data_IF_407168653320
#
_entry.id   IF_407168653320
#
_cell.length_a   1.000
_cell.length_b   1.000
_cell.length_c   1.000
_cell.angle_alpha   90.00
_cell.angle_beta   90.00
_cell.angle_gamma   90.00
#
_symmetry.space_group_name_H-M   'P 1'
#
loop_
_entity.id
_entity.type
_entity.pdbx_description
1 polymer ?
#
# COMPACT_ATOMS: atom_id res chain seq x y z
N UNK A 1 0.18 44.63 25.28
CA UNK A 1 0.94 45.10 23.71
C UNK A 1 0.70 43.38 22.66
N UNK A 2 0.66 44.25 21.73
CA UNK A 2 0.27 43.32 20.87
C UNK A 2 1.70 43.64 19.85
N UNK A 3 1.62 42.24 19.22
CA UNK A 3 2.17 42.09 18.26
C UNK A 3 2.83 40.20 17.58
N UNK A 4 1.52 40.68 15.91
CA UNK A 4 2.01 39.17 14.83
C UNK A 4 3.44 39.36 14.43
N UNK A 5 3.58 38.29 14.02
CA UNK A 5 4.40 38.40 11.83
C UNK A 5 3.80 37.94 11.19
N UNK A 6 3.76 38.67 10.11
CA UNK A 6 3.49 38.79 8.70
C UNK A 6 3.97 37.70 7.87
N UNK A 7 2.83 36.66 7.43
CA UNK A 7 3.02 36.29 6.10
C UNK A 7 4.27 37.55 5.08
N UNK A 8 4.58 36.51 4.03
CA UNK A 8 4.80 36.62 2.53
C UNK A 8 5.64 35.93 2.19
N UNK A 9 5.41 34.93 0.71
CA UNK A 9 6.06 34.12 0.07
C UNK A 9 5.98 34.85 -1.66
N UNK A 10 6.94 35.09 -2.19
CA UNK A 10 7.00 35.79 -3.39
C UNK A 10 7.03 34.50 -4.72
N UNK A 11 6.02 35.44 -5.71
CA UNK A 11 5.59 34.32 -7.21
C UNK A 11 6.80 33.83 -7.63
N UNK A 12 6.71 32.92 -8.87
CA UNK A 12 7.81 32.89 -9.75
C UNK A 12 7.29 32.33 -11.24
N UNK A 13 7.16 33.49 -12.43
CA UNK A 13 6.63 33.19 -13.63
C UNK A 13 7.88 33.94 -14.04
N UNK A 14 7.74 33.17 -15.35
CA UNK A 14 8.41 33.19 -17.10
C UNK A 14 9.38 31.77 -16.79
N UNK A 15 9.76 31.73 -18.17
CA UNK A 15 9.88 32.14 -19.65
C UNK A 15 9.49 30.84 -20.56
N UNK A 16 9.09 30.94 -21.87
CA UNK A 16 8.96 30.73 -23.19
C UNK A 16 10.10 30.91 -23.92
N UNK A 17 10.90 30.56 -24.30
CA UNK A 17 12.01 30.86 -25.26
C UNK A 17 13.04 29.58 -26.28
N UNK A 18 12.62 28.76 -27.43
CA UNK A 18 13.04 28.05 -28.35
C UNK A 18 14.43 28.44 -28.80
N UNK A 19 15.25 27.32 -29.67
CA UNK A 19 15.69 27.40 -30.90
C UNK A 19 16.26 26.05 -31.20
N UNK A 20 16.46 25.58 -32.71
CA UNK A 20 16.50 24.71 -34.15
C UNK A 20 17.46 23.97 -34.23
N UNK A 21 16.99 22.52 -34.39
CA UNK A 21 17.52 21.76 -35.59
C UNK A 21 18.51 21.22 -36.26
N UNK A 22 18.98 20.38 -36.56
CA UNK A 22 19.51 19.28 -38.00
C UNK A 22 19.81 18.10 -37.15
N UNK A 23 19.28 17.08 -38.46
CA UNK A 23 19.22 16.50 -39.42
C UNK A 23 20.64 15.10 -39.38
N UNK A 24 20.03 14.12 -39.65
CA UNK A 24 20.72 12.82 -40.01
C UNK A 24 20.13 11.84 -40.47
N UNK A 25 20.78 11.17 -41.76
CA UNK A 25 19.54 9.93 -42.82
C UNK A 25 20.15 8.37 -42.36
N UNK A 26 19.68 7.79 -43.28
CA UNK A 26 19.48 6.71 -44.07
C UNK A 26 19.30 4.94 -43.34
N UNK A 27 18.88 4.39 -43.94
CA UNK A 27 18.66 3.87 -44.96
C UNK A 27 17.61 2.37 -44.70
N UNK A 28 17.03 1.86 -46.04
CA UNK A 28 16.32 0.61 -46.14
C UNK A 28 16.51 -0.62 -46.39
N UNK A 29 15.91 -1.76 -46.31
CA UNK A 29 15.74 -2.92 -47.30
C UNK A 29 15.42 -3.96 -46.18
N UNK A 30 14.08 -4.53 -46.00
CA UNK A 30 13.68 -5.52 -47.54
C UNK A 30 14.44 -7.13 -47.31
N UNK A 31 13.85 -8.31 -46.73
CA UNK A 31 12.87 -9.10 -47.01
C UNK A 31 12.88 -10.76 -46.50
N UNK A 32 11.14 -10.98 -45.99
CA UNK A 32 10.75 -12.37 -46.17
C UNK A 32 11.18 -13.31 -45.69
N UNK A 33 10.73 -13.86 -44.24
CA UNK A 33 10.05 -15.84 -43.92
C UNK A 33 10.47 -16.57 -43.87
N UNK A 34 11.21 -17.30 -43.07
CA UNK A 34 10.65 -18.47 -42.82
C UNK A 34 10.88 -19.06 -41.79
N UNK A 35 9.76 -19.44 -40.13
CA UNK A 35 10.34 -20.68 -39.44
C UNK A 35 11.07 -20.17 -38.27
N UNK A 36 10.07 -20.35 -36.88
CA UNK A 36 10.54 -19.92 -35.90
C UNK A 36 11.79 -20.04 -34.94
N UNK A 37 12.02 -18.71 -34.53
CA UNK A 37 12.94 -18.59 -33.82
C UNK A 37 12.51 -18.70 -31.86
N UNK A 38 13.21 -19.76 -31.44
CA UNK A 38 13.43 -19.46 -30.21
C UNK A 38 12.98 -18.25 -28.96
N UNK A 39 12.32 -17.06 -29.48
CA UNK A 39 12.14 -15.79 -28.67
C UNK A 39 10.86 -15.67 -28.21
N UNK A 40 10.12 -16.68 -27.44
CA UNK A 40 9.21 -16.59 -26.45
C UNK A 40 9.68 -16.39 -25.18
N UNK A 41 10.78 -16.70 -25.12
CA UNK A 41 11.63 -16.20 -23.54
C UNK A 41 12.58 -14.39 -23.74
N UNK A 42 12.52 -13.75 -24.94
CA UNK A 42 13.51 -13.15 -25.03
C UNK A 42 12.67 -11.41 -24.79
N UNK A 43 11.44 -11.67 -24.24
CA UNK A 43 11.14 -10.01 -23.45
C UNK A 43 10.58 -10.45 -22.05
N UNK A 44 11.69 -11.19 -21.53
CA UNK A 44 11.34 -11.31 -19.73
C UNK A 44 12.60 -10.17 -19.78
N UNK A 45 12.43 -9.15 -18.59
CA UNK A 45 13.53 -8.07 -18.18
C UNK A 45 14.55 -9.25 -17.61
N UNK A 46 15.46 -9.51 -17.46
CA UNK A 46 16.56 -9.71 -17.18
C UNK A 46 17.19 -9.18 -15.84
N UNK A 47 16.93 -10.10 -14.79
CA UNK A 47 17.76 -9.63 -13.68
C UNK A 47 17.87 -8.24 -12.80
N UNK A 48 16.89 -7.93 -12.70
CA UNK A 48 16.29 -6.79 -11.88
C UNK A 48 15.03 -7.10 -10.48
N UNK A 49 15.52 -7.45 -9.48
CA UNK A 49 14.71 -7.90 -8.30
C UNK A 49 13.01 -7.02 -8.63
N UNK A 50 11.96 -7.36 -8.68
CA UNK A 50 10.73 -6.75 -8.49
C UNK A 50 9.74 -6.55 -7.01
N UNK A 51 9.16 -5.58 -7.36
CA UNK A 51 9.05 -5.03 -5.41
C UNK A 51 7.94 -5.13 -5.01
N UNK A 52 8.29 -5.25 -4.19
CA UNK A 52 7.14 -5.75 -2.56
C UNK A 52 6.40 -4.06 -2.69
N UNK A 53 4.56 -4.75 -2.54
CA UNK A 53 3.76 -3.39 -2.46
C UNK A 53 3.20 -3.12 -1.39
N UNK A 54 2.83 -2.14 -1.26
CA UNK A 54 1.62 -1.81 -0.12
C UNK A 54 0.62 -2.25 -1.03
N UNK A 55 -0.51 -2.63 -1.15
CA UNK A 55 -1.65 -2.34 -1.68
C UNK A 55 -2.88 -2.10 -0.88
N UNK A 56 -3.46 -0.73 -1.25
CA UNK A 56 -4.89 -0.36 -0.63
C UNK A 56 -5.98 -0.46 -1.57
N UNK A 57 -6.82 -1.01 -0.63
CA UNK A 57 -8.31 -0.64 -0.99
C UNK A 57 -8.88 0.35 0.01
N UNK A 58 -9.24 1.59 -1.01
CA UNK A 58 -9.88 2.55 0.42
C UNK A 58 -11.06 2.52 0.57
N UNK A 59 -11.00 2.89 1.64
CA UNK A 59 -12.48 3.24 2.37
C UNK A 59 -13.46 3.84 1.25
N UNK A 60 -14.42 3.31 0.77
CA UNK A 60 -15.54 3.93 0.12
C UNK A 60 -16.63 4.78 1.32
N UNK A 61 -17.04 5.78 0.59
CA UNK A 61 -17.64 6.63 1.77
C UNK A 61 -18.86 7.44 0.67
N UNK A 62 -20.09 7.63 1.06
CA UNK A 62 -20.80 8.87 0.42
C UNK A 62 -21.69 9.32 1.80
N UNK A 63 -21.77 11.01 1.38
CA UNK A 63 -22.72 11.98 1.59
C UNK A 63 -24.10 10.97 1.62
N UNK A 64 -24.83 11.19 2.66
CA UNK A 64 -26.28 11.20 2.91
C UNK A 64 -26.69 11.95 3.86
N UNK A 65 -28.08 12.47 4.13
CA UNK A 65 -28.53 12.97 5.23
C UNK A 65 -27.34 14.19 6.07
N UNK A 66 -26.83 15.20 5.73
CA UNK A 66 -25.85 15.81 6.34
C UNK A 66 -24.62 14.81 7.23
N UNK A 67 -24.55 13.67 6.72
CA UNK A 67 -23.64 12.69 7.37
C UNK A 67 -22.44 11.89 6.10
N UNK A 68 -21.16 11.68 6.76
CA UNK A 68 -20.69 10.50 5.74
C UNK A 68 -20.65 9.30 6.07
N UNK A 69 -21.86 8.56 5.04
CA UNK A 69 -21.83 6.88 5.76
C UNK A 69 -20.66 6.12 4.68
N UNK A 70 -20.00 5.56 5.91
CA UNK A 70 -19.05 4.67 5.30
C UNK A 70 -19.96 3.19 4.40
N UNK A 71 -19.58 2.78 3.06
CA UNK A 71 -20.24 1.90 2.47
C UNK A 71 -19.24 1.07 2.56
N UNK A 72 -18.23 1.19 2.85
CA UNK A 72 -17.51 -0.07 2.87
C UNK A 72 -15.50 0.18 3.32
N UNK A 73 -15.27 -0.66 4.74
CA UNK A 73 -14.26 0.20 5.49
C UNK A 73 -13.25 -0.39 4.50
N UNK A 74 -12.18 0.14 4.04
CA UNK A 74 -10.74 -0.48 3.59
C UNK A 74 -10.00 -1.33 3.95
N UNK A 75 -9.28 -1.41 3.64
CA UNK A 75 -7.67 -2.64 3.73
C UNK A 75 -6.92 -2.49 3.46
N UNK A 76 -5.71 -2.49 3.87
CA UNK A 76 -4.03 -2.16 3.41
C UNK A 76 -3.32 -3.15 3.73
N UNK A 77 -2.49 -3.61 2.89
CA UNK A 77 -1.17 -4.91 2.93
C UNK A 77 0.23 -4.87 1.88
N UNK A 78 0.75 -5.60 2.92
CA UNK A 78 1.72 -5.64 1.97
C UNK A 78 1.96 -6.80 0.83
N UNK A 79 1.64 -6.67 -0.52
CA UNK A 79 1.56 -8.17 -1.28
C UNK A 79 3.13 -8.20 -2.25
N UNK A 80 4.09 -9.56 -2.13
CA UNK A 80 4.93 -9.66 -2.87
C UNK A 80 4.90 -9.48 -4.59
N UNK A 81 6.18 -9.13 -5.13
CA UNK A 81 5.22 -9.54 -6.31
C UNK A 81 5.33 -10.59 -7.41
N UNK A 82 4.63 -10.83 -8.04
CA UNK A 82 5.11 -12.24 -8.83
C UNK A 82 6.90 -13.19 -8.32
N UNK A 83 7.71 -12.37 -9.08
CA UNK A 83 8.97 -12.88 -8.78
C UNK A 83 9.67 -13.34 -7.80
N UNK A 84 9.41 -11.84 -6.32
CA UNK A 84 9.25 -12.42 -5.16
C UNK A 84 8.61 -13.74 -4.82
N UNK A 85 7.78 -14.78 -5.12
CA UNK A 85 6.59 -15.65 -4.78
C UNK A 85 7.61 -16.18 -5.72
N UNK A 86 8.20 -16.60 -6.80
CA UNK A 86 8.78 -16.71 -7.19
C UNK A 86 9.91 -17.57 -7.08
N UNK A 87 11.11 -16.24 -6.71
CA UNK A 87 12.32 -17.05 -6.02
C UNK A 87 12.21 -17.43 -4.28
N UNK A 88 11.04 -17.09 -3.83
CA UNK A 88 10.74 -17.73 -2.40
C UNK A 88 9.07 -17.90 -2.55
N UNK A 89 9.07 -19.07 -3.11
CA UNK A 89 7.47 -20.01 -2.77
C UNK A 89 6.83 -20.30 -1.52
N UNK A 90 8.09 -19.99 -0.38
CA UNK A 90 7.25 -20.02 1.09
C UNK A 90 6.39 -18.99 1.43
N UNK A 91 6.86 -17.97 1.14
CA UNK A 91 6.56 -16.24 1.10
C UNK A 91 4.47 -16.16 0.78
N UNK A 92 3.84 -15.79 1.87
CA UNK A 92 2.60 -15.60 1.79
C UNK A 92 1.96 -14.55 0.77
N UNK A 93 0.82 -14.63 -0.15
CA UNK A 93 0.67 -13.83 -0.98
C UNK A 93 0.50 -12.49 -0.62
N UNK A 94 0.19 -12.41 1.07
CA UNK A 94 -0.23 -11.15 1.11
C UNK A 94 -0.03 -11.00 3.03
N UNK A 95 0.66 -10.06 3.11
CA UNK A 95 1.25 -9.96 4.57
C UNK A 95 0.20 -8.66 5.25
N UNK A 96 -0.99 -8.70 6.13
CA UNK A 96 -1.69 -8.12 6.29
C UNK A 96 -2.19 -8.25 7.99
N UNK A 97 -3.47 -7.31 7.96
CA UNK A 97 -3.76 -7.85 9.51
C UNK A 97 -5.64 -7.56 9.90
N UNK A 98 -6.31 -8.95 9.62
CA UNK A 98 -7.66 -9.24 9.80
C UNK A 98 -8.47 -10.08 10.70
N UNK A 99 -9.69 -9.62 10.73
CA UNK A 99 -10.71 -10.53 12.03
C UNK A 99 -10.40 -12.17 11.90
N UNK A 100 -9.87 -13.20 12.42
CA UNK A 100 -10.18 -14.41 12.53
C UNK A 100 -11.78 -14.36 12.66
N UNK A 101 -12.31 -15.10 11.34
CA UNK A 101 -13.56 -15.51 11.62
C UNK A 101 -13.66 -17.19 11.60
N UNK A 102 -14.23 -17.19 13.07
CA UNK A 102 -14.62 -18.88 13.29
C UNK A 102 -15.93 -19.06 12.41
N UNK A 103 -16.18 -20.30 12.04
CA UNK A 103 -17.37 -20.51 11.74
C UNK A 103 -18.46 -21.44 12.78
N UNK A 104 -19.51 -20.27 12.80
CA UNK A 104 -20.21 -20.20 13.72
C UNK A 104 -20.31 -19.47 14.70
N UNK A 105 -19.20 -18.75 15.14
CA UNK A 105 -19.40 -17.71 15.75
C UNK A 105 -19.83 -16.10 14.99
N UNK A 106 -20.04 -15.48 15.39
CA UNK A 106 -20.60 -13.99 15.35
C UNK A 106 -18.91 -13.33 15.72
N UNK A 107 -18.36 -12.25 15.21
CA UNK A 107 -17.73 -11.39 15.81
C UNK A 107 -18.62 -10.64 16.48
N UNK A 108 -17.65 -10.16 17.64
CA UNK A 108 -17.97 -8.25 18.67
C UNK A 108 -18.35 -7.30 17.52
N UNK A 109 -19.48 -7.11 17.56
CA UNK A 109 -19.76 -5.96 16.53
C UNK A 109 -20.24 -5.00 17.38
N UNK A 110 -20.03 -3.34 17.11
CA UNK A 110 -19.96 -2.56 18.35
C UNK A 110 -20.15 -1.49 17.00
N UNK A 111 -20.59 0.09 17.21
CA UNK A 111 -20.98 1.42 16.86
C UNK A 111 -19.43 2.27 17.07
N UNK A 112 -18.67 2.32 16.22
CA UNK A 112 -17.79 2.96 15.42
C UNK A 112 -18.23 4.28 14.97
N UNK A 113 -18.14 5.50 15.84
CA UNK A 113 -18.23 6.99 15.27
C UNK A 113 -17.14 8.08 15.28
N UNK A 114 -17.34 8.74 15.13
CA UNK A 114 -15.76 9.74 14.63
C UNK A 114 -15.98 10.70 13.53
N UNK A 115 -15.07 11.59 13.38
CA UNK A 115 -14.60 12.15 12.59
C UNK A 115 -13.99 11.94 11.34
N UNK A 116 -13.61 12.12 10.47
CA UNK A 116 -12.56 11.65 9.30
C UNK A 116 -11.44 13.11 9.20
N UNK A 117 -10.16 12.75 8.44
CA UNK A 117 -9.30 13.89 8.88
C UNK A 117 -9.67 14.91 8.16
N UNK A 118 -10.77 14.76 7.42
CA UNK A 118 -11.39 16.31 6.93
C UNK A 118 -12.44 16.97 7.73
N UNK A 119 -12.68 16.36 8.93
CA UNK A 119 -13.49 16.56 9.75
C UNK A 119 -15.24 16.21 9.78
N UNK A 120 -14.85 15.40 9.15
CA UNK A 120 -16.33 14.91 8.42
C UNK A 120 -17.14 13.80 9.61
N UNK A 121 -17.87 13.84 9.71
CA UNK A 121 -18.44 13.42 11.11
C UNK A 121 -19.25 11.40 10.26
N UNK A 122 -18.93 9.92 11.08
CA UNK A 122 -18.72 9.33 10.23
C UNK A 122 -19.40 8.10 11.64
N UNK A 123 -20.23 7.42 10.84
CA UNK A 123 -20.51 6.26 11.47
C UNK A 123 -20.74 4.76 10.58
N UNK A 124 -20.04 3.44 11.30
CA UNK A 124 -19.98 2.22 10.79
C UNK A 124 -20.41 1.43 12.00
N UNK A 125 -20.51 0.44 11.29
CA UNK A 125 -20.87 -1.10 12.10
C UNK A 125 -19.30 -1.52 12.38
N UNK A 126 -18.32 -1.35 13.43
CA UNK A 126 -17.18 -1.73 13.51
C UNK A 126 -17.24 -3.70 14.07
N UNK A 127 -15.75 -4.41 13.84
CA UNK A 127 -15.74 -5.78 14.56
C UNK A 127 -14.29 -5.80 15.77
N UNK A 128 -14.70 -6.39 16.79
CA UNK A 128 -13.87 -7.17 17.25
C UNK A 128 -13.79 -8.58 17.16
N UNK A 129 -12.51 -8.98 17.41
CA UNK A 129 -11.79 -10.30 17.61
C UNK A 129 -10.35 -10.98 17.73
N UNK A 130 -10.29 -11.40 17.86
CA UNK A 130 -9.35 -12.39 17.42
C UNK A 130 -8.42 -12.47 16.00
N UNK A 131 -7.02 -11.92 16.17
CA UNK A 131 -6.73 -11.78 14.39
C UNK A 131 -5.88 -13.27 14.31
N UNK A 132 -6.07 -13.51 13.06
CA UNK A 132 -5.55 -14.13 12.13
C UNK A 132 -3.81 -14.13 11.87
N UNK A 133 -3.26 -14.89 11.28
CA UNK A 133 -2.16 -15.06 11.19
C UNK A 133 -1.38 -13.71 9.38
N UNK A 134 -0.59 -13.05 10.08
CA UNK A 134 -0.18 -11.93 9.15
C UNK A 134 -0.37 -13.02 7.65
N UNK A 135 0.36 -13.79 7.59
CA UNK A 135 0.48 -14.32 5.90
C UNK A 135 -1.16 -15.17 5.53
N UNK A 136 -2.35 -15.53 6.50
CA UNK A 136 -3.35 -15.97 6.18
C UNK A 136 -4.46 -14.80 5.54
N UNK A 137 -3.73 -13.79 5.23
CA UNK A 137 -4.57 -12.48 4.58
C UNK A 137 -4.74 -12.62 3.08
N UNK A 138 -5.75 -12.51 2.56
CA UNK A 138 -6.07 -12.71 1.05
C UNK A 138 -5.65 -11.58 0.30
N UNK A 139 -4.76 -11.91 -0.95
CA UNK A 139 -4.55 -10.32 -1.60
C UNK A 139 -5.66 -9.61 -1.99
N UNK A 140 -5.10 -8.55 -1.75
CA UNK A 140 -6.12 -7.53 -2.23
C UNK A 140 -6.15 -7.20 -3.82
N UNK A 141 -7.49 -7.34 -4.43
CA UNK A 141 -7.62 -7.45 -5.87
C UNK A 141 -7.03 -5.99 -6.54
N UNK A 142 -5.97 -6.31 -6.96
CA UNK A 142 -5.64 -4.74 -7.85
C UNK A 142 -6.06 -4.59 -9.08
N UNK A 143 -7.02 -3.01 -8.94
CA UNK A 143 -7.96 -2.59 -9.81
C UNK A 143 -7.90 -1.28 -9.70
N UNK A 144 -8.73 -0.67 -10.94
CA UNK A 144 -8.81 1.11 -11.10
C UNK A 144 -9.08 1.57 -9.60
N UNK A 145 -9.89 0.94 -8.85
CA UNK A 145 -10.00 2.35 -7.08
C UNK A 145 -8.58 1.59 -6.04
N UNK A 146 -7.81 0.34 -6.27
CA UNK A 146 -6.83 0.31 -5.22
C UNK A 146 -5.86 1.44 -5.45
N UNK A 147 -5.34 1.72 -4.73
CA UNK A 147 -3.43 2.53 -4.32
C UNK A 147 -2.72 1.47 -4.17
N UNK A 148 -1.39 1.09 -5.48
CA UNK A 148 -0.31 1.02 -4.89
C UNK A 148 0.89 1.75 -4.77
N UNK A 149 1.41 1.55 -3.86
CA UNK A 149 2.64 2.15 -3.05
C UNK A 149 4.25 0.85 -3.33
N UNK A 150 4.77 1.03 -4.57
CA UNK A 150 5.93 0.26 -4.92
C UNK A 150 7.09 0.33 -4.05
N UNK A 151 7.66 -0.31 -3.01
CA UNK A 151 8.78 0.00 -2.01
C UNK A 151 10.02 -0.34 -2.84
N UNK A 152 9.88 -0.98 -4.00
CA UNK A 152 11.13 -1.87 -4.59
C UNK A 152 11.35 -3.14 -3.69
N UNK A 153 12.29 -3.91 -4.16
CA UNK A 153 12.55 -5.21 -3.78
C UNK A 153 12.87 -5.78 -2.59
N UNK A 154 12.57 -6.69 -1.90
CA UNK A 154 12.59 -7.62 -0.85
C UNK A 154 14.37 -7.83 -0.97
N UNK A 155 15.26 -7.72 -0.07
CA UNK A 155 16.63 -8.41 0.17
C UNK A 155 16.24 -9.47 0.49
N UNK A 156 16.96 -10.19 0.41
CA UNK A 156 17.07 -12.10 0.80
C UNK A 156 16.89 -11.42 2.38
N UNK A 157 17.51 -11.02 3.04
CA UNK A 157 17.10 -10.64 4.63
C UNK A 157 15.50 -10.03 4.93
N UNK A 158 15.36 -9.24 3.80
CA UNK A 158 13.35 -8.85 4.07
C UNK A 158 12.61 -10.41 3.44
N UNK A 159 12.94 -10.46 2.57
CA UNK A 159 12.24 -11.96 2.28
C UNK A 159 12.77 -12.91 3.65
N UNK A 160 13.43 -13.39 4.07
CA UNK A 160 13.71 -14.04 5.26
C UNK A 160 12.67 -13.49 6.68
N UNK A 161 12.69 -12.09 6.87
CA UNK A 161 12.12 -11.65 8.29
C UNK A 161 10.36 -11.66 7.73
N UNK A 162 9.89 -11.19 6.37
CA UNK A 162 8.69 -11.89 6.01
C UNK A 162 7.93 -12.99 5.93
N UNK A 163 8.60 -14.39 5.69
CA UNK A 163 8.34 -15.36 6.09
C UNK A 163 8.43 -15.74 7.77
N UNK A 164 8.95 -14.75 8.46
CA UNK A 164 8.97 -15.30 10.19
C UNK A 164 7.94 -14.22 10.36
N UNK A 165 7.65 -13.04 9.59
CA UNK A 165 6.48 -12.40 9.96
C UNK A 165 4.73 -12.69 9.56
N UNK A 166 4.89 -13.77 8.72
CA UNK A 166 3.81 -13.92 8.04
C UNK A 166 3.19 -15.31 9.04
N UNK A 167 3.99 -15.86 9.58
CA UNK A 167 3.36 -17.15 11.10
C UNK A 167 3.18 -16.75 12.30
N UNK A 168 2.87 -15.54 12.44
CA UNK A 168 2.39 -14.96 13.57
C UNK A 168 1.32 -13.77 13.28
N UNK A 169 0.47 -13.48 14.77
CA UNK A 169 -0.58 -12.71 14.52
C UNK A 169 0.46 -11.04 14.58
N UNK A 170 -0.02 -9.73 13.86
CA UNK A 170 0.48 -8.51 14.32
C UNK A 170 0.17 -7.94 15.68
N UNK A 171 -1.17 -8.11 15.83
CA UNK A 171 -1.36 -8.03 16.90
C UNK A 171 -2.21 -9.02 17.42
N UNK A 172 -2.48 -9.39 19.06
CA UNK A 172 -3.01 -10.62 19.21
C UNK A 172 -4.64 -10.60 18.54
N UNK A 173 -5.30 -9.58 19.02
CA UNK A 173 -6.65 -8.82 18.26
C UNK A 173 -6.74 -8.22 17.19
N UNK A 174 -8.06 -7.70 16.79
CA UNK A 174 -8.46 -7.11 15.99
C UNK A 174 -9.55 -6.11 15.92
N UNK A 175 -9.39 -5.09 15.69
CA UNK A 175 -10.23 -3.63 16.05
C UNK A 175 -10.45 -2.61 14.81
N UNK A 176 -11.77 -2.34 14.88
CA UNK A 176 -11.55 -1.62 13.26
C UNK A 176 -11.35 -0.27 13.34
N UNK A 177 -11.95 0.18 14.35
CA UNK A 177 -11.86 1.96 14.49
C UNK A 177 -10.60 2.24 14.98
N UNK A 178 -9.66 1.35 15.20
CA UNK A 178 -7.92 1.78 15.42
C UNK A 178 -7.87 2.57 16.84
N UNK A 179 -9.58 2.40 17.58
CA UNK A 179 -9.03 2.98 19.42
C UNK A 179 -7.69 2.46 20.04
N UNK A 180 -7.85 0.54 19.71
CA UNK A 180 -6.99 0.51 19.94
C UNK A 180 -6.18 0.17 19.78
N UNK A 181 -5.34 0.31 18.34
CA UNK A 181 -4.01 0.71 17.90
C UNK A 181 -3.98 -0.47 17.44
N UNK A 182 -5.05 -1.24 16.77
CA UNK A 182 -4.97 -2.78 16.46
C UNK A 182 -5.85 -2.86 14.98
N UNK A 183 -5.89 -2.08 14.18
CA UNK A 183 -6.88 -2.29 13.27
C UNK A 183 -5.72 -2.75 12.03
N UNK A 184 -5.88 -2.96 10.56
CA UNK A 184 -5.27 -3.21 9.93
C UNK A 184 -4.05 -1.39 9.12
N UNK A 185 -4.30 -0.62 9.64
CA UNK A 185 -3.41 0.64 9.33
C UNK A 185 -2.44 0.50 10.40
N UNK A 186 -2.68 0.28 11.52
CA UNK A 186 -1.46 0.29 12.89
C UNK A 186 -0.44 -1.06 12.62
N UNK A 187 -1.50 -2.09 11.99
CA UNK A 187 -0.65 -3.30 11.76
C UNK A 187 0.49 -3.30 10.52
N UNK A 188 -0.05 -2.58 9.44
CA UNK A 188 0.26 -2.15 8.55
C UNK A 188 1.89 -1.06 8.73
N UNK A 189 1.68 -0.04 9.37
CA UNK A 189 2.74 0.17 10.22
C UNK A 189 3.41 -0.10 10.82
N UNK A 190 3.43 -1.13 11.87
CA UNK A 190 3.93 -2.14 12.30
C UNK A 190 4.89 -3.04 11.31
N UNK A 191 4.22 -3.62 10.77
CA UNK A 191 5.06 -4.15 9.63
C UNK A 191 6.09 -3.46 8.68
N UNK A 192 5.34 -2.32 8.34
CA UNK A 192 6.35 -0.97 7.34
C UNK A 192 7.88 -0.85 8.60
N UNK A 193 7.27 -0.43 9.91
CA UNK A 193 8.79 -0.10 10.99
C UNK A 193 9.55 -1.88 10.66
N UNK A 194 9.11 -3.09 10.76
CA UNK A 194 9.79 -3.94 10.99
C UNK A 194 10.57 -4.57 9.61
N UNK A 195 9.98 -4.28 8.41
CA UNK A 195 10.29 -5.24 7.29
C UNK A 195 10.70 -3.47 6.32
N UNK A 196 10.47 -2.83 6.31
CA UNK A 196 11.05 -2.08 5.32
C UNK A 196 12.15 -0.59 6.74
N UNK A 197 12.64 -1.00 7.83
CA UNK A 197 12.92 0.24 9.04
C UNK A 197 12.39 1.52 8.80
N UNK A 198 11.56 1.61 8.51
CA UNK A 198 10.81 2.69 8.93
C UNK A 198 9.46 3.01 9.10
N UNK A 199 9.63 4.70 10.38
CA UNK A 199 8.84 4.38 11.67
C UNK A 199 7.83 5.83 11.05
N UNK A 200 6.29 5.65 10.96
CA UNK A 200 5.85 6.61 10.26
C UNK A 200 4.81 7.24 10.92
N UNK A 201 5.45 7.15 12.51
CA UNK A 201 5.05 7.49 14.06
C UNK A 201 3.51 6.82 14.27
N UNK A 202 2.86 7.98 14.96
CA UNK A 202 2.03 7.42 15.84
C UNK A 202 0.91 8.09 15.24
N UNK A 203 -0.32 7.06 15.28
CA UNK A 203 -1.10 7.16 13.93
C UNK A 203 -2.19 7.73 14.70
N UNK A 204 -3.39 8.71 14.23
CA UNK A 204 -5.14 8.61 15.22
C UNK A 204 -5.97 7.65 14.80
N UNK A 205 -6.30 7.36 15.56
CA UNK A 205 -7.85 6.82 15.57
C UNK A 205 -8.57 6.89 14.44
N UNK A 206 -9.54 5.98 13.84
CA UNK A 206 -9.88 6.45 12.71
C UNK A 206 -9.20 6.58 11.04
N UNK A 207 -7.90 6.46 11.00
CA UNK A 207 -7.14 7.02 9.78
C UNK A 207 -7.48 6.00 8.93
N UNK A 208 -8.16 6.22 8.17
CA UNK A 208 -8.28 5.56 6.44
C UNK A 208 -7.16 5.01 5.55
N UNK A 209 -7.39 3.80 5.35
CA UNK A 209 -6.28 2.78 4.71
C UNK A 209 -5.52 4.15 3.66
N UNK A 210 -5.85 4.37 2.76
CA UNK A 210 -5.48 5.50 1.83
C UNK A 210 -4.87 6.95 2.13
N UNK A 211 -5.17 7.49 3.86
CA UNK A 211 -4.28 8.09 4.28
C UNK A 211 -3.01 8.05 4.45
N UNK A 212 -2.25 6.30 4.17
CA UNK A 212 -1.29 5.95 4.99
C UNK A 212 -0.39 6.52 3.62
N UNK A 213 -0.94 6.63 2.08
CA UNK A 213 -0.32 7.19 1.36
C UNK A 213 0.85 7.83 0.96
N UNK A 214 0.70 9.29 1.48
CA UNK A 214 1.47 10.19 1.87
C UNK A 214 2.67 10.11 2.80
N UNK A 215 2.19 9.07 3.43
CA UNK A 215 3.61 8.16 4.53
C UNK A 215 4.65 7.59 3.87
N UNK A 216 4.39 6.66 3.03
CA UNK A 216 4.53 5.68 2.73
C UNK A 216 5.38 5.73 1.04
N UNK A 217 4.78 7.14 0.44
CA UNK A 217 5.34 6.95 -1.01
C UNK A 217 6.84 7.04 -1.27
N UNK A 218 7.45 7.51 -0.48
CA UNK A 218 8.74 7.53 -0.41
C UNK A 218 9.68 6.54 0.08
N UNK A 219 9.01 5.53 0.96
CA UNK A 219 9.77 4.37 1.52
C UNK A 219 10.20 3.60 0.48
N UNK A 220 11.36 3.07 0.41
CA UNK A 220 12.14 2.09 -0.01
C UNK A 220 12.95 0.81 0.54
N UNK A 221 12.64 -0.24 0.11
CA UNK A 221 13.46 -1.60 0.20
C UNK A 221 15.61 -0.77 0.04
N UNK A 222 15.74 -0.53 0.99
CA UNK A 222 17.26 0.37 0.71
C UNK A 222 17.85 -0.11 -0.85
N UNK A 223 18.74 0.17 -1.36
CA UNK A 223 19.20 -0.26 -2.01
C UNK A 223 20.84 -0.81 -1.67
N UNK A 224 21.47 -1.71 -1.71
CA UNK A 224 22.27 -2.55 -1.42
C UNK A 224 23.51 -1.46 -1.21
N UNK A 225 23.86 -0.82 -0.18
CA UNK A 225 24.99 -0.29 0.33
C UNK A 225 26.62 -1.32 -0.37
#
# INVERSE_FOLDING_TARGET
MWRRPLTNSPPIRAALGSVRDNAGKSGAESTSTSNLPSGALADLPQRGSRPISTVIDPTRTREADGETKILTPGHVQFQPSAEDLRLNPRLAPALGHSPQFVAGQRPDSFLVQGELSDGRKFKVMGVRAEAKLAGEDKPLPIGPSTLVIDHGTMTPQQSSLYETMQARTVFPRYETSGLEGSNCVHAHAENVRQLLDHDVGPLPAHLMPQEMQPLLKDVKTEPER
#
